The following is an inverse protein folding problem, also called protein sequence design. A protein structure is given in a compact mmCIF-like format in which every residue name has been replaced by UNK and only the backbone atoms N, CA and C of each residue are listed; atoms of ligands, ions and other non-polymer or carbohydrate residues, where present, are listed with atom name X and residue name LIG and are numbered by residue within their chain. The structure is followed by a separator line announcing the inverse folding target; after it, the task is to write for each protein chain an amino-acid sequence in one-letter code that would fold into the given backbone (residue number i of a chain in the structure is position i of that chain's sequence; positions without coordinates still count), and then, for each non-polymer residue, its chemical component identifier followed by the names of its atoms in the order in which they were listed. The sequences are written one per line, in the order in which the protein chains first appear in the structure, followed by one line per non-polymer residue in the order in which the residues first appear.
data_IF_154547357051
#
_entry.id   IF_154547357051
#
_cell.length_a   1.000
_cell.length_b   1.000
_cell.length_c   1.000
_cell.angle_alpha   90.00
_cell.angle_beta   90.00
_cell.angle_gamma   90.00
#
_symmetry.space_group_name_H-M   'P 1'
#
loop_
_entity.id
_entity.type
_entity.pdbx_description
1 polymer ?
#
# COMPACT_ATOMS: atom_id res chain seq x y z
N UNK A 1 7.51 10.63 24.36
CA UNK A 1 7.76 10.18 22.85
C UNK A 1 6.38 10.16 22.50
N UNK A 2 5.77 10.72 21.49
CA UNK A 2 4.09 10.23 20.84
C UNK A 2 4.43 9.12 19.77
N UNK A 3 4.12 7.93 20.31
CA UNK A 3 4.29 6.67 19.46
C UNK A 3 3.55 6.55 18.54
N UNK A 4 4.25 6.72 17.24
CA UNK A 4 4.09 6.97 15.63
C UNK A 4 3.23 5.28 16.02
N UNK A 5 2.32 5.69 14.83
CA UNK A 5 1.28 4.24 14.63
C UNK A 5 2.08 3.47 13.95
N UNK A 6 1.96 2.25 14.23
CA UNK A 6 2.48 0.71 13.47
C UNK A 6 1.76 0.79 11.94
N UNK A 7 2.62 0.64 11.11
CA UNK A 7 2.20 0.03 9.93
C UNK A 7 0.98 -1.11 9.73
N UNK A 8 1.03 -1.54 10.60
CA UNK A 8 0.45 -2.70 10.37
C UNK A 8 -1.78 -2.21 10.92
N UNK A 9 -1.30 -0.93 11.84
CA UNK A 9 -2.40 -0.20 12.46
C UNK A 9 -2.83 0.96 11.61
N UNK A 10 -1.84 1.77 10.98
CA UNK A 10 -2.66 2.31 9.80
C UNK A 10 -2.84 1.47 8.67
N UNK A 11 -2.68 0.31 8.28
CA UNK A 11 -3.16 -0.27 7.23
C UNK A 11 -4.67 -1.06 7.59
N UNK A 12 -4.67 -1.45 9.01
CA UNK A 12 -5.97 -1.98 9.76
C UNK A 12 -6.87 -1.17 9.70
N UNK A 13 -6.59 0.54 9.96
CA UNK A 13 -7.29 1.68 9.63
C UNK A 13 -7.77 1.99 8.75
N UNK A 14 -7.00 1.91 7.16
CA UNK A 14 -7.34 2.30 5.79
C UNK A 14 -8.60 1.21 5.27
N UNK A 15 -8.55 -0.53 5.81
CA UNK A 15 -9.34 -1.20 5.44
C UNK A 15 -10.82 -1.08 6.23
N UNK A 16 -11.02 -0.14 7.50
CA UNK A 16 -12.06 -0.09 8.42
C UNK A 16 -12.67 0.94 7.58
N UNK A 17 -12.18 2.01 6.57
CA UNK A 17 -12.85 3.01 6.32
C UNK A 17 -13.14 2.25 4.73
N UNK A 18 -12.99 1.10 3.99
CA UNK A 18 -13.59 0.99 2.97
C UNK A 18 -14.55 -0.13 3.07
N UNK A 19 -15.68 -0.34 1.71
CA UNK A 19 -16.52 -0.94 1.56
C UNK A 19 -16.64 -2.11 1.59
N UNK A 20 -17.04 -3.38 2.09
CA UNK A 20 -16.87 -4.70 1.61
C UNK A 20 -16.27 -5.24 0.91
N UNK A 21 -17.06 -4.42 -0.48
CA UNK A 21 -16.81 -4.87 -1.83
C UNK A 21 -15.92 -4.09 -2.87
N UNK A 22 -15.17 -3.60 -2.26
CA UNK A 22 -13.63 -2.75 -2.91
C UNK A 22 -13.00 -3.83 -3.77
N UNK A 23 -12.73 -3.46 -4.71
CA UNK A 23 -11.74 -3.88 -5.95
C UNK A 23 -10.11 -4.31 -5.90
N UNK A 24 -9.86 -3.34 -5.60
CA UNK A 24 -8.33 -2.69 -5.33
C UNK A 24 -7.90 -1.52 -4.55
N UNK A 25 -7.02 -1.33 -4.30
CA UNK A 25 -6.20 -0.53 -3.45
C UNK A 25 -5.01 -0.25 -4.07
N UNK A 26 -4.77 1.34 -4.22
CA UNK A 26 -3.53 1.82 -4.79
C UNK A 26 -2.56 2.84 -3.46
N UNK A 27 -1.85 1.92 -3.11
CA UNK A 27 -1.02 2.51 -1.56
C UNK A 27 0.19 3.26 -1.87
N UNK A 28 0.57 3.98 -1.20
CA UNK A 28 2.10 5.25 -0.83
C UNK A 28 1.85 4.74 0.35
N UNK A 29 3.61 3.89 0.98
CA UNK A 29 4.28 4.09 1.57
C UNK A 29 5.67 4.88 1.79
N UNK A 30 5.47 6.10 2.43
CA UNK A 30 6.64 7.21 2.83
C UNK A 30 6.92 6.80 3.96
N UNK A 31 8.67 6.28 3.72
CA UNK A 31 9.56 5.70 4.94
C UNK A 31 9.58 6.82 5.78
N UNK A 32 9.91 6.82 6.71
CA UNK A 32 10.71 7.84 7.91
C UNK A 32 11.86 8.21 7.87
N UNK A 33 12.25 7.03 7.51
CA UNK A 33 13.91 6.89 7.04
C UNK A 33 13.95 6.64 5.56
N UNK A 34 14.45 7.31 4.34
CA UNK A 34 14.63 7.44 3.17
C UNK A 34 15.94 6.19 2.94
N UNK A 35 16.76 6.09 4.10
CA UNK A 35 17.96 5.51 3.76
C UNK A 35 18.10 3.98 3.82
N UNK A 36 16.77 3.70 4.98
CA UNK A 36 16.39 2.43 4.89
C UNK A 36 15.33 1.85 3.50
N UNK A 37 15.57 2.50 2.52
CA UNK A 37 14.34 2.30 1.15
C UNK A 37 14.83 0.88 0.77
N UNK A 38 16.22 0.37 0.79
CA UNK A 38 16.34 -0.81 -0.54
C UNK A 38 15.80 -2.50 0.72
N UNK A 39 16.17 -2.12 2.36
CA UNK A 39 15.72 -2.99 3.18
C UNK A 39 14.37 -3.48 3.21
N UNK A 40 13.31 -1.75 2.81
CA UNK A 40 12.11 -1.82 3.42
C UNK A 40 11.62 -2.59 1.52
N UNK A 41 12.22 -1.94 0.80
CA UNK A 41 11.74 -2.63 -0.82
C UNK A 41 12.11 -4.58 -0.38
N UNK A 42 12.79 -4.84 0.04
CA UNK A 42 13.37 -6.48 0.32
C UNK A 42 12.19 -6.77 0.68
N UNK A 43 11.71 -6.29 1.85
CA UNK A 43 10.96 -7.08 2.82
C UNK A 43 9.48 -7.11 2.11
N UNK A 44 9.25 -6.03 1.28
CA UNK A 44 7.81 -5.82 0.85
C UNK A 44 8.02 -6.23 -0.35
N UNK A 45 8.90 -7.15 -1.26
CA UNK A 45 9.08 -7.46 -2.62
C UNK A 45 7.52 -8.49 -2.80
N UNK A 46 6.98 -9.35 -2.07
CA UNK A 46 6.16 -9.76 -2.63
C UNK A 46 5.09 -9.14 -2.45
N UNK A 47 4.84 -7.31 -2.57
CA UNK A 47 3.96 -6.52 -3.08
C UNK A 47 3.99 -6.19 -4.63
N UNK A 48 4.77 -6.10 -4.87
CA UNK A 48 5.70 -5.78 -6.38
C UNK A 48 5.66 -4.42 -6.19
N UNK A 49 6.54 -3.76 -4.91
CA UNK A 49 6.49 -2.33 -5.03
C UNK A 49 7.09 -1.64 -5.73
N UNK A 50 6.49 -0.75 -6.43
CA UNK A 50 7.75 0.68 -7.28
C UNK A 50 7.89 2.06 -6.16
N UNK A 51 9.06 2.03 -6.45
CA UNK A 51 9.56 3.15 -6.31
C UNK A 51 8.46 4.68 -7.09
N UNK A 52 8.62 5.81 -6.04
CA UNK A 52 8.28 6.91 -6.84
C UNK A 52 9.53 7.45 -7.95
N UNK A 53 9.62 8.66 -7.98
CA UNK A 53 10.22 9.60 -8.56
C UNK A 53 11.84 8.97 -8.25
N UNK A 54 11.72 8.56 -7.87
CA UNK A 54 13.95 7.66 -7.34
C UNK A 54 13.94 6.63 -6.60
N UNK A 55 14.79 6.05 -6.43
CA UNK A 55 15.05 4.75 -5.63
C UNK A 55 15.36 5.74 -4.20
N UNK A 56 15.74 6.67 -3.98
CA UNK A 56 16.07 7.64 -2.98
C UNK A 56 14.69 8.39 -2.12
N UNK A 57 13.51 8.24 -2.49
CA UNK A 57 12.72 8.75 -2.30
C UNK A 57 12.18 8.82 -1.07
N UNK A 58 12.12 7.86 -0.83
CA UNK A 58 11.78 6.96 0.49
C UNK A 58 10.40 6.53 0.58
N UNK A 59 9.50 5.98 -0.86
CA UNK A 59 8.32 6.40 -1.32
C UNK A 59 8.33 4.72 -2.01
N UNK A 60 7.48 3.85 -1.54
CA UNK A 60 6.92 2.96 -2.02
C UNK A 60 5.63 2.61 -2.59
N UNK A 61 5.24 2.38 -4.08
CA UNK A 61 3.73 2.52 -4.24
C UNK A 61 3.38 0.68 -4.75
N UNK A 62 2.64 0.50 -4.27
CA UNK A 62 2.00 -1.58 -4.60
C UNK A 62 0.39 -1.12 -4.96
N UNK A 63 -0.03 -2.20 -5.21
CA UNK A 63 -1.41 -2.62 -5.26
C UNK A 63 -1.82 -3.56 -4.64
N UNK A 64 -3.29 -3.38 -3.67
CA UNK A 64 -3.72 -4.37 -3.12
C UNK A 64 -5.38 -4.72 -3.73
N UNK A 65 -5.41 -6.14 -3.97
CA UNK A 65 -6.98 -6.70 -4.41
C UNK A 65 -7.42 -7.41 -3.62
N UNK A 66 -8.76 -7.01 -3.44
CA UNK A 66 -9.90 -7.87 -2.83
C UNK A 66 -10.54 -9.05 -3.07
N UNK A 67 -11.42 -8.54 -4.32
CA UNK A 67 -12.33 -9.62 -5.19
C UNK A 67 -11.58 -9.85 -6.41
N UNK A 68 -11.30 -8.45 -7.30
CA UNK A 68 -11.02 -8.60 -8.99
C UNK A 68 -9.90 -7.56 -8.53
N UNK A 69 -8.72 -8.14 -9.71
CA UNK A 69 -7.33 -7.72 -9.76
C UNK A 69 -6.06 -8.19 -9.92
N UNK A 70 -5.53 -7.54 -10.53
CA UNK A 70 -3.99 -7.47 -10.06
C UNK A 70 -3.07 -6.76 -8.54
N UNK A 71 -2.87 -7.29 -7.78
CA UNK A 71 -2.62 -6.52 -6.36
C UNK A 71 -2.15 -7.96 -5.44
N UNK A 72 -1.23 -7.31 -4.34
CA UNK A 72 -0.98 -8.44 -3.56
C UNK A 72 -2.16 -8.72 -2.32
N UNK A 73 -2.60 -9.71 -1.70
CA UNK A 73 -3.74 -9.99 -0.74
C UNK A 73 -4.02 -9.27 0.22
N UNK A 74 -4.87 -9.03 1.17
CA UNK A 74 -4.78 -7.52 2.40
C UNK A 74 -4.12 -8.75 3.34
N UNK A 75 -4.41 -9.98 3.13
CA UNK A 75 -3.56 -10.62 4.48
C UNK A 75 -2.14 -10.35 4.29
N UNK A 76 -1.28 -10.67 2.85
CA UNK A 76 0.07 -10.22 3.19
C UNK A 76 0.55 -9.21 3.09
N UNK A 77 -0.46 -8.14 2.41
CA UNK A 77 -0.07 -6.55 2.79
C UNK A 77 0.50 -6.52 4.26
N UNK A 78 -0.68 -6.99 5.13
CA UNK A 78 -0.76 -6.68 6.54
C UNK A 78 0.40 -7.66 7.11
N UNK A 79 0.77 -8.93 6.77
CA UNK A 79 2.13 -9.49 7.00
C UNK A 79 2.87 -8.66 7.06
N UNK A 80 3.67 -8.41 5.48
CA UNK A 80 4.60 -7.02 5.45
C UNK A 80 4.75 -6.32 5.83
N UNK A 81 4.16 -5.39 5.98
CA UNK A 81 3.61 -4.48 6.96
C UNK A 81 4.56 -4.52 8.23
N UNK A 82 3.79 -5.39 8.88
CA UNK A 82 4.03 -6.06 10.43
C UNK A 82 5.77 -6.37 10.30
N UNK A 83 6.28 -7.08 9.00
CA UNK A 83 7.90 -7.41 9.09
C UNK A 83 8.49 -5.48 9.27
N UNK A 84 8.18 -5.04 8.57
CA UNK A 84 8.79 -3.20 8.23
C UNK A 84 8.64 -2.79 10.04
N UNK A 85 7.45 -3.11 10.94
CA UNK A 85 7.21 -2.73 11.94
C UNK A 85 8.28 -3.36 13.11
N UNK A 86 8.42 -4.57 12.86
CA UNK A 86 9.43 -5.59 13.78
C UNK A 86 10.82 -5.28 13.98
N UNK A 87 11.42 -4.92 12.62
CA UNK A 87 12.90 -4.22 12.01
C UNK A 87 12.70 -2.84 12.15
N UNK A 88 11.88 -2.10 12.99
CA UNK A 88 11.85 -0.45 12.99
C UNK A 88 11.56 0.37 12.18
N UNK A 89 11.06 0.14 10.99
CA UNK A 89 11.31 0.30 9.82
C UNK A 89 9.74 1.37 9.70
N UNK A 90 9.61 2.32 10.23
CA UNK A 90 8.12 3.21 10.20
C UNK A 90 8.39 4.03 8.90
N UNK A 91 6.84 4.36 8.83
CA UNK A 91 6.43 5.18 7.94
C UNK A 91 5.03 5.43 7.83
N UNK A 92 4.41 6.36 6.89
CA UNK A 92 3.01 6.50 6.63
C UNK A 92 2.55 6.32 5.73
N UNK A 93 1.54 5.04 5.98
CA UNK A 93 1.06 4.59 4.72
C UNK A 93 -0.70 5.87 4.40
N UNK A 94 -0.58 5.62 2.81
CA UNK A 94 -1.47 6.64 2.26
C UNK A 94 -2.45 5.51 1.10
N UNK A 95 -3.66 5.78 1.30
CA UNK A 95 -4.32 5.46 0.31
C UNK A 95 -4.14 6.52 -0.69
N UNK A 96 -3.79 5.94 -2.26
CA UNK A 96 -3.95 6.97 -3.42
C UNK A 96 -5.04 6.77 -4.34
N UNK A 97 -5.47 5.70 -4.56
CA UNK A 97 -6.95 5.76 -5.38
C UNK A 97 -7.35 4.19 -4.15
N UNK A 98 -9.08 4.08 -4.41
CA UNK A 98 -9.97 2.96 -4.44
C UNK A 98 -10.46 2.59 -5.11
N UNK A 99 -10.58 2.06 -5.85
CA UNK A 99 -11.75 0.95 -7.11
C UNK A 99 -12.47 0.69 -6.68
N UNK A 100 -14.07 0.91 -6.23
CA UNK A 100 -14.93 -0.20 -6.03
C UNK A 100 -15.89 -0.47 -7.09
N UNK A 101 -16.18 -2.05 -7.33
CA UNK A 101 -16.44 -2.84 -8.11
C UNK A 101 -17.43 -2.63 -8.29
N UNK A 102 -18.21 -1.34 -8.93
CA UNK A 102 -19.27 -1.36 -10.01
C UNK A 102 -18.96 0.54 -10.44
N UNK A 103 -18.31 0.72 -11.01
CA UNK A 103 -18.74 1.70 -12.27
C UNK A 103 -17.76 1.15 -13.02
N UNK A 104 -18.52 0.87 -14.49
CA UNK A 104 -18.06 0.60 -16.16
C UNK A 104 -17.99 2.31 -16.65
N UNK A 105 -16.90 3.11 -16.46
CA UNK A 105 -16.63 3.73 -17.14
C UNK A 105 -16.78 3.45 -18.65
N UNK A 106 -18.07 3.66 -19.32
CA UNK A 106 -17.79 3.10 -20.76
C UNK A 106 -17.02 4.12 -21.80
N UNK A 107 -15.67 3.31 -22.19
CA UNK A 107 -15.12 4.17 -22.61
C UNK A 107 -16.00 4.08 -24.17
N UNK A 108 -16.66 5.29 -24.17
CA UNK A 108 -16.85 5.89 -25.63
C UNK A 108 -15.88 6.59 -26.07
N UNK A 109 -14.99 5.93 -26.84
CA UNK A 109 -14.00 6.99 -28.09
C UNK A 109 -14.82 7.51 -29.02
N UNK A 110 -14.13 8.24 -29.59
CA UNK A 110 -14.82 9.38 -30.34
C UNK A 110 -15.10 8.77 -31.78
N UNK A 111 -15.76 8.94 -32.66
CA UNK A 111 -15.91 8.58 -34.28
C UNK A 111 -15.30 9.31 -35.02
#
# INVERSE_FOLDING_TARGET
MCRMTTLQRQWDEVLALEPEDWSYLSLELALDDPERMEEAALLVCPLNPWHGASWRSGILRFRVAHSEGYGADPGVTRSMLGRLDAVGIGGRLRLLQALDGVRLVLSHGPT
#
